data_IF_360664578204
#
_entry.id   IF_360664578204
#
_cell.length_a   1.000
_cell.length_b   1.000
_cell.length_c   1.000
_cell.angle_alpha   90.00
_cell.angle_beta   90.00
_cell.angle_gamma   90.00
#
_symmetry.space_group_name_H-M   'P 1'
#
loop_
_entity.id
_entity.type
_entity.pdbx_description
1 polymer ?
#
# COMPACT_ATOMS: atom_id res chain seq x y z
N UNK A 1 0.93 20.84 8.57
CA UNK A 1 2.15 19.76 7.95
C UNK A 1 1.09 18.91 7.61
N UNK A 2 0.84 17.77 6.90
CA UNK A 2 -0.07 17.10 7.27
C UNK A 2 0.40 15.87 7.87
N UNK A 3 -0.21 15.31 8.85
CA UNK A 3 -0.13 14.28 9.79
C UNK A 3 -1.00 12.72 8.80
N UNK A 4 -0.13 11.95 8.74
CA UNK A 4 -0.51 11.00 7.76
C UNK A 4 -0.90 9.71 9.49
N UNK A 5 -2.08 9.44 9.62
CA UNK A 5 -2.63 8.43 10.41
C UNK A 5 -3.19 7.11 9.89
N UNK A 6 -2.32 5.89 9.55
CA UNK A 6 -3.19 4.44 9.65
C UNK A 6 -4.02 4.03 10.72
N UNK A 7 -5.30 3.81 10.98
CA UNK A 7 -6.02 3.42 11.18
C UNK A 7 -6.40 1.89 10.71
N UNK A 8 -5.40 0.84 11.23
CA UNK A 8 -6.20 -1.11 10.97
C UNK A 8 -7.31 -1.17 11.39
N UNK A 9 -8.05 -2.13 10.57
CA UNK A 9 -9.09 -2.72 11.08
C UNK A 9 -8.56 -3.69 12.19
N UNK A 10 -9.62 -3.91 13.14
CA UNK A 10 -9.21 -4.93 13.92
C UNK A 10 -9.55 -6.52 13.82
N UNK A 11 -10.61 -6.77 12.45
CA UNK A 11 -10.63 -7.96 11.70
C UNK A 11 -9.97 -8.09 10.53
N UNK A 12 -9.47 -9.37 10.43
CA UNK A 12 -8.89 -9.59 9.25
C UNK A 12 -9.87 -10.66 8.90
N UNK A 13 -10.52 -10.01 7.64
CA UNK A 13 -11.21 -10.31 6.73
C UNK A 13 -10.78 -11.07 5.18
N UNK A 14 -10.37 -12.09 5.11
CA UNK A 14 -10.42 -12.45 3.52
C UNK A 14 -9.97 -14.19 3.82
N UNK A 15 -10.10 -14.90 3.03
CA UNK A 15 -10.05 -16.77 2.63
C UNK A 15 -7.71 -16.34 2.70
N UNK A 16 -8.30 -16.79 4.06
CA UNK A 16 -6.55 -16.76 4.57
C UNK A 16 -5.44 -17.99 3.78
N UNK A 17 -4.59 -17.99 3.13
CA UNK A 17 -3.92 -19.28 2.44
C UNK A 17 -3.69 -20.22 3.64
N UNK A 18 -4.46 -21.65 2.93
CA UNK A 18 -3.79 -22.58 3.72
C UNK A 18 -2.34 -23.24 4.42
N UNK A 19 -1.32 -22.36 3.04
CA UNK A 19 0.13 -22.47 3.54
C UNK A 19 0.49 -21.51 4.75
N UNK A 20 0.03 -20.46 4.63
CA UNK A 20 0.72 -19.01 5.42
C UNK A 20 -0.13 -19.23 7.01
N UNK A 21 -1.01 -20.02 7.02
CA UNK A 21 -1.14 -19.71 9.01
C UNK A 21 -2.65 -18.98 8.61
N UNK A 22 -3.53 -18.76 7.68
CA UNK A 22 -4.86 -18.30 7.63
C UNK A 22 -5.59 -16.90 8.52
N UNK A 23 -4.19 -16.55 8.12
CA UNK A 23 -4.83 -14.72 8.61
C UNK A 23 -5.45 -14.27 6.74
N UNK A 24 -6.46 -13.43 7.15
CA UNK A 24 -7.64 -12.95 6.16
C UNK A 24 -6.93 -11.66 5.68
N UNK A 25 -7.27 -10.87 4.70
CA UNK A 25 -6.46 -9.43 4.47
C UNK A 25 -6.88 -8.84 5.88
N UNK A 26 -6.36 -7.81 5.59
CA UNK A 26 -6.60 -6.54 6.71
C UNK A 26 -7.26 -5.14 5.74
N UNK A 27 -8.41 -4.52 6.12
CA UNK A 27 -8.82 -3.48 5.43
C UNK A 27 -8.74 -2.32 6.75
N UNK A 28 -8.30 -1.10 6.39
CA UNK A 28 -8.39 0.41 7.06
C UNK A 28 -8.54 1.67 6.66
N UNK A 29 -8.71 2.47 7.74
CA UNK A 29 -8.50 4.15 7.23
C UNK A 29 -7.15 4.54 7.27
N UNK A 30 -7.09 5.82 5.94
CA UNK A 30 -6.23 6.65 6.36
C UNK A 30 -6.48 7.58 6.48
N UNK A 31 -6.36 8.83 7.40
CA UNK A 31 -6.44 9.90 8.01
C UNK A 31 -5.28 10.59 7.25
N UNK A 32 -5.66 11.99 6.92
CA UNK A 32 -4.71 13.11 7.04
C UNK A 32 -5.10 14.04 8.30
N UNK A 33 -4.72 14.13 9.33
CA UNK A 33 -4.94 14.68 10.32
C UNK A 33 -6.32 14.00 11.07
N UNK A 34 -7.56 14.32 11.22
CA UNK A 34 -9.14 13.94 12.22
C UNK A 34 -9.66 13.41 9.73
N UNK A 35 -9.46 14.09 9.11
CA UNK A 35 -10.44 14.04 7.77
C UNK A 35 -9.57 12.51 6.93
N UNK A 36 -10.95 11.87 6.56
CA UNK A 36 -10.65 10.22 6.00
C UNK A 36 -9.82 10.60 4.26
N UNK A 37 -9.03 10.35 4.30
CA UNK A 37 -7.99 10.14 2.85
C UNK A 37 -8.36 9.25 2.07
N UNK A 38 -8.07 7.66 2.80
CA UNK A 38 -8.03 6.74 1.83
C UNK A 38 -8.94 5.47 2.60
N UNK A 39 -8.86 4.54 2.15
CA UNK A 39 -9.51 3.09 2.21
C UNK A 39 -8.55 2.20 1.61
N UNK A 40 -7.74 1.16 2.77
CA UNK A 40 -7.16 0.21 2.08
C UNK A 40 -7.17 -1.02 2.07
N UNK A 41 -7.35 -2.26 1.35
CA UNK A 41 -7.02 -3.79 1.99
C UNK A 41 -5.58 -4.20 1.33
N UNK A 42 -5.28 -5.41 2.20
CA UNK A 42 -3.96 -5.70 2.19
C UNK A 42 -3.76 -7.31 2.33
N UNK A 43 -2.94 -7.87 2.07
CA UNK A 43 -2.86 -9.30 1.71
C UNK A 43 -1.96 -9.88 1.82
N UNK A 44 -1.32 -11.12 2.46
CA UNK A 44 -0.81 -11.92 1.61
C UNK A 44 -0.96 -12.97 0.15
N UNK A 45 0.19 -12.44 -0.15
CA UNK A 45 -0.03 -13.34 -1.78
C UNK A 45 1.33 -13.80 -2.01
N UNK A 46 1.54 -14.08 -3.26
CA UNK A 46 2.75 -15.20 -3.51
C UNK A 46 3.03 -16.42 -3.25
N UNK A 47 3.74 -16.86 -3.45
CA UNK A 47 4.59 -18.06 -2.99
C UNK A 47 5.82 -18.39 -2.10
N UNK A 48 5.74 -19.38 -1.33
CA UNK A 48 6.46 -19.80 0.10
C UNK A 48 8.02 -19.16 -0.22
N UNK A 49 8.31 -18.81 -1.20
CA UNK A 49 9.71 -18.63 -1.36
C UNK A 49 9.97 -17.27 -1.85
N UNK A 50 8.63 -16.16 -2.23
CA UNK A 50 8.65 -15.05 -2.57
C UNK A 50 7.87 -14.84 -2.03
N UNK A 51 6.89 -14.40 -0.94
CA UNK A 51 6.01 -13.81 -0.24
C UNK A 51 5.92 -12.20 -0.52
N UNK A 52 5.02 -11.64 -0.74
CA UNK A 52 4.44 -10.60 -1.76
C UNK A 52 3.29 -10.35 -0.58
N UNK A 53 3.03 -9.37 -0.42
CA UNK A 53 2.07 -8.46 0.37
C UNK A 53 1.25 -7.59 -0.59
N UNK A 54 -0.03 -7.68 -0.87
CA UNK A 54 -1.13 -7.35 -2.26
C UNK A 54 -1.55 -6.15 -1.16
N UNK A 55 -1.30 -4.36 -1.43
CA UNK A 55 -2.15 -3.70 -0.67
C UNK A 55 -2.95 -2.90 -2.15
N UNK A 56 -3.76 -2.43 -2.07
CA UNK A 56 -5.02 -1.70 -2.71
C UNK A 56 -5.14 -0.91 -2.07
N UNK A 57 -5.53 0.46 -2.43
CA UNK A 57 -5.40 1.79 -1.73
C UNK A 57 -6.30 2.59 -2.34
N UNK A 58 -7.41 3.40 -2.20
CA UNK A 58 -7.79 4.04 -2.84
C UNK A 58 -8.39 5.24 -2.07
N UNK A 59 -7.50 6.16 -3.10
CA UNK A 59 -7.55 7.95 -2.35
C UNK A 59 -8.66 8.63 -2.80
N UNK A 60 -9.52 9.82 -1.88
CA UNK A 60 -10.18 10.79 -2.48
C UNK A 60 -11.23 11.14 -1.29
N UNK A 61 -12.52 11.83 -1.96
CA UNK A 61 -13.46 11.87 -0.80
C UNK A 61 -14.50 11.12 -0.31
N UNK A 62 -14.63 10.61 0.46
CA UNK A 62 -15.29 9.98 1.69
C UNK A 62 -16.29 9.83 2.34
N UNK A 63 -16.79 11.37 1.96
CA UNK A 63 -17.91 11.69 2.95
C UNK A 63 -19.53 11.51 2.29
N UNK A 64 -20.10 11.82 2.77
CA UNK A 64 -21.76 10.96 2.33
C UNK A 64 -21.94 12.24 0.84
N UNK A 65 -22.75 11.80 0.12
CA UNK A 65 -23.08 12.07 -1.33
C UNK A 65 -21.26 11.89 -2.69
N UNK A 66 -20.66 11.97 -2.33
CA UNK A 66 -18.99 11.69 -3.37
C UNK A 66 -19.29 10.40 -3.78
N UNK A 67 -19.01 10.04 -5.03
CA UNK A 67 -19.09 9.27 -5.85
C UNK A 67 -17.61 8.21 -6.35
N UNK A 68 -17.65 7.31 -6.35
CA UNK A 68 -16.42 6.07 -7.46
C UNK A 68 -15.12 7.50 -8.27
N UNK A 69 -15.87 8.23 -8.98
CA UNK A 69 -15.44 8.95 -10.29
C UNK A 69 -14.48 10.14 -8.88
N UNK A 70 -14.73 10.21 -7.97
CA UNK A 70 -13.91 11.32 -7.33
C UNK A 70 -13.03 10.61 -6.11
N UNK A 71 -12.59 9.16 -6.66
CA UNK A 71 -11.33 8.81 -5.84
C UNK A 71 -10.70 7.93 -7.07
N UNK A 72 -9.30 7.70 -6.38
CA UNK A 72 -8.27 6.79 -7.40
C UNK A 72 -7.97 5.55 -6.67
N UNK A 73 -8.38 4.61 -7.28
CA UNK A 73 -7.47 3.29 -6.70
C UNK A 73 -6.47 2.38 -7.40
N UNK A 74 -5.62 2.10 -6.70
CA UNK A 74 -4.57 0.98 -7.20
C UNK A 74 -4.35 0.23 -6.26
N UNK A 75 -3.27 -0.77 -7.13
CA UNK A 75 -3.15 -1.79 -5.89
C UNK A 75 -1.52 -2.20 -6.59
N UNK A 76 -0.83 -2.26 -5.31
CA UNK A 76 0.72 -2.24 -5.27
C UNK A 76 0.72 -3.65 -4.93
N UNK A 77 1.98 -4.52 -5.05
CA UNK A 77 3.00 -5.84 -5.18
C UNK A 77 4.40 -5.06 -4.23
N UNK A 78 4.02 -5.84 -2.76
CA UNK A 78 5.35 -5.07 -1.55
C UNK A 78 6.08 -6.51 -1.31
N UNK A 79 7.08 -6.85 -1.89
CA UNK A 79 8.27 -7.72 -1.60
C UNK A 79 9.44 -7.40 -0.91
N UNK A 80 10.07 -7.98 0.05
CA UNK A 80 11.34 -7.58 0.55
C UNK A 80 12.35 -8.96 0.54
N UNK A 81 13.09 -8.62 -0.07
CA UNK A 81 14.54 -9.80 -0.49
C UNK A 81 15.27 -9.84 0.39
N UNK A 82 16.13 -10.52 0.96
CA UNK A 82 16.29 -11.09 2.30
C UNK A 82 17.69 -10.12 2.37
N UNK A 83 18.35 -9.06 1.84
CA UNK A 83 19.62 -8.52 1.59
C UNK A 83 19.43 -6.95 0.85
N UNK A 84 17.92 -6.69 0.81
CA UNK A 84 17.72 -5.57 0.01
C UNK A 84 16.45 -5.12 0.48
N UNK A 85 16.60 -3.53 0.08
CA UNK A 85 14.96 -2.47 0.46
C UNK A 85 13.84 -3.24 -0.06
N UNK A 86 12.80 -2.75 0.40
CA UNK A 86 11.74 -3.51 -0.54
C UNK A 86 11.08 -3.10 -1.56
N UNK A 87 10.89 -3.66 -2.18
CA UNK A 87 10.45 -3.51 -3.76
C UNK A 87 8.82 -3.05 -3.94
N UNK A 88 8.17 -2.19 -4.26
CA UNK A 88 6.60 -1.70 -4.02
C UNK A 88 6.39 -1.55 -5.42
N UNK A 89 5.30 -2.09 -6.25
CA UNK A 89 5.48 -2.02 -7.85
C UNK A 89 4.10 -1.88 -8.01
N UNK A 90 3.62 -1.44 -8.71
CA UNK A 90 1.77 -1.12 -9.18
C UNK A 90 1.09 -2.74 -9.61
N UNK A 91 0.53 -3.10 -9.49
CA UNK A 91 -0.04 -4.47 -10.39
C UNK A 91 -1.73 -3.86 -10.71
N UNK A 92 -1.93 -4.97 -10.87
CA UNK A 92 -3.49 -5.56 -11.33
C UNK A 92 -4.62 -5.22 -10.16
N UNK A 93 -5.81 -5.07 -10.45
CA UNK A 93 -6.64 -4.93 -9.01
C UNK A 93 -7.19 -6.29 -9.21
N UNK A 94 -7.08 -7.20 -9.77
CA UNK A 94 -7.95 -8.55 -9.47
C UNK A 94 -6.59 -9.60 -9.24
N UNK A 95 -5.56 -9.41 -8.83
CA UNK A 95 -4.50 -9.95 -7.52
C UNK A 95 -5.43 -9.98 -6.64
N UNK A 96 -6.43 -9.16 -6.12
CA UNK A 96 -6.71 -8.85 -4.52
C UNK A 96 -8.11 -10.31 -4.98
N UNK A 97 -7.72 -10.88 -3.12
CA UNK A 97 -9.16 -11.40 -3.08
C UNK A 97 -9.96 -11.15 -2.18
N UNK A 98 -9.77 -9.32 -3.15
CA UNK A 98 -11.14 -8.43 -2.81
C UNK A 98 -11.74 -8.15 -4.21
N UNK A 99 -12.78 -8.94 -4.56
CA UNK A 99 -12.79 -8.33 -5.86
C UNK A 99 -13.93 -7.38 -5.80
N UNK A 100 -14.16 -6.68 -4.69
CA UNK A 100 -15.24 -5.46 -5.08
C UNK A 100 -14.16 -3.98 -4.85
N UNK A 101 -12.79 -4.44 -4.30
CA UNK A 101 -11.82 -3.43 -4.53
C UNK A 101 -12.16 -2.43 -5.81
N UNK A 102 -12.28 -2.98 -6.84
CA UNK A 102 -12.16 -1.50 -8.30
C UNK A 102 -13.98 -0.68 -7.74
N UNK A 103 -14.47 -1.39 -6.82
CA UNK A 103 -15.95 -0.51 -6.68
C UNK A 103 -15.68 0.79 -5.62
N UNK A 104 -14.22 0.83 -4.83
CA UNK A 104 -13.82 1.91 -4.39
C UNK A 104 -13.23 3.04 -5.23
N UNK A 105 -12.91 3.33 -6.27
CA UNK A 105 -12.42 3.82 -6.74
C UNK A 105 -11.98 3.69 -8.52
N UNK A 106 -11.72 5.19 -9.37
CA UNK A 106 -11.11 4.62 -10.79
C UNK A 106 -9.76 3.78 -10.54
N UNK A 107 -9.66 2.88 -11.14
CA UNK A 107 -8.48 1.85 -10.97
C UNK A 107 -7.50 2.67 -11.92
N UNK A 108 -6.31 2.62 -11.22
CA UNK A 108 -4.95 2.69 -12.05
C UNK A 108 -4.59 1.69 -12.50
N UNK A 109 -4.17 1.50 -14.04
CA UNK A 109 -3.33 0.63 -14.88
C UNK A 109 -1.96 0.48 -14.14
N UNK A 110 -1.34 -0.59 -14.16
CA UNK A 110 0.26 -0.61 -13.82
C UNK A 110 1.15 0.23 -15.01
N UNK A 111 0.75 0.35 -16.18
CA UNK A 111 1.61 0.47 -17.24
C UNK A 111 1.77 1.82 -17.10
N UNK A 112 0.92 3.18 -16.16
CA UNK A 112 0.62 4.33 -16.56
C UNK A 112 0.66 5.24 -15.20
N UNK A 113 0.23 3.91 -14.26
CA UNK A 113 0.30 4.56 -12.69
C UNK A 113 1.11 5.65 -12.51
N UNK A 114 2.49 5.07 -12.71
CA UNK A 114 3.46 6.58 -12.75
C UNK A 114 3.29 7.97 -13.06
N UNK A 115 2.46 8.42 -13.97
CA UNK A 115 2.07 9.42 -14.60
C UNK A 115 1.25 10.12 -14.31
N UNK A 116 -0.04 9.16 -13.26
CA UNK A 116 -1.13 9.69 -12.46
C UNK A 116 -0.66 11.06 -11.67
N UNK A 117 -1.43 12.53 -11.34
CA UNK A 117 -1.27 13.05 -10.39
C UNK A 117 -1.41 12.38 -9.01
N UNK A 118 -2.60 11.49 -8.85
CA UNK A 118 -2.57 10.92 -7.47
C UNK A 118 -1.00 10.10 -6.88
N UNK A 119 -0.50 9.08 -8.06
CA UNK A 119 0.38 8.54 -7.61
C UNK A 119 1.36 8.80 -6.50
N UNK A 120 2.07 9.53 -6.70
CA UNK A 120 3.19 10.25 -5.67
C UNK A 120 2.15 9.59 -4.14
N UNK A 121 1.02 10.47 -4.06
CA UNK A 121 0.41 10.36 -2.49
C UNK A 121 0.46 8.58 -2.33
N UNK A 122 -0.29 8.03 -3.65
CA UNK A 122 -0.62 6.71 -3.03
C UNK A 122 0.81 5.49 -2.57
N UNK A 123 1.59 6.20 -3.27
CA UNK A 123 3.02 5.34 -3.08
C UNK A 123 3.52 6.03 -2.00
N UNK A 124 3.12 6.28 -1.24
CA UNK A 124 3.45 7.36 0.11
C UNK A 124 2.82 7.02 1.12
N UNK A 125 1.08 6.81 0.63
CA UNK A 125 0.33 5.60 1.55
C UNK A 125 0.19 4.74 1.65
N UNK A 126 0.62 3.53 0.73
CA UNK A 126 1.47 2.55 0.74
C UNK A 126 2.71 1.97 1.77
N UNK A 127 3.66 3.00 1.63
CA UNK A 127 4.98 3.17 2.32
C UNK A 127 4.31 3.62 3.80
N UNK A 128 3.54 4.22 4.11
CA UNK A 128 2.63 4.67 5.41
C UNK A 128 2.32 3.43 6.19
N UNK A 129 1.19 2.99 5.45
CA UNK A 129 0.56 1.53 5.81
C UNK A 129 1.66 0.31 6.16
N UNK A 130 2.64 0.36 5.27
CA UNK A 130 3.79 -0.67 5.72
C UNK A 130 4.07 -0.82 7.43
N UNK A 131 4.92 0.64 6.82
CA UNK A 131 5.53 0.92 8.39
C UNK A 131 4.62 1.63 9.81
N UNK A 132 3.55 1.65 9.14
CA UNK A 132 2.42 1.97 10.42
C UNK A 132 1.93 0.55 10.94
N UNK A 133 1.49 -0.50 10.19
CA UNK A 133 1.02 -1.63 10.55
C UNK A 133 1.95 -2.86 11.27
N UNK A 134 1.96 -3.37 12.43
CA UNK A 134 3.14 -4.18 12.75
C UNK A 134 2.90 -5.76 11.93
N UNK A 135 1.82 -5.64 11.85
CA UNK A 135 1.66 -7.01 10.47
C UNK A 135 2.77 -7.27 9.42
N UNK A 136 3.33 -5.68 8.98
CA UNK A 136 3.83 -5.86 7.35
C UNK A 136 5.60 -5.81 7.84
N UNK A 137 5.60 -5.74 9.17
CA UNK A 137 6.67 -5.65 10.24
C UNK A 137 7.98 -6.22 9.36
N UNK A 138 7.61 -7.12 8.57
CA UNK A 138 8.55 -8.38 8.00
C UNK A 138 9.22 -7.38 6.47
N UNK A 139 8.08 -6.37 5.85
CA UNK A 139 8.45 -5.82 4.54
C UNK A 139 9.17 -4.01 5.45
N UNK A 140 9.10 -3.52 6.29
CA UNK A 140 9.83 -2.25 6.52
C UNK A 140 10.91 -2.33 6.36
N UNK A 141 11.40 -1.36 6.05
CA UNK A 141 12.55 -1.20 5.57
C UNK A 141 13.43 -0.69 7.21
N UNK A 142 15.02 -1.19 6.81
CA UNK A 142 16.14 -0.98 7.79
C UNK A 142 16.38 0.46 7.46
N UNK A 143 15.92 1.06 8.87
CA UNK A 143 16.25 2.70 8.92
C UNK A 143 18.06 2.90 8.83
N UNK A 144 18.78 2.00 9.37
CA UNK A 144 20.57 2.09 8.49
C UNK A 144 20.61 1.39 7.14
N UNK A 145 19.74 1.11 6.56
CA UNK A 145 20.11 0.94 5.59
C UNK A 145 19.30 2.13 4.29
N UNK A 146 18.26 3.01 4.53
CA UNK A 146 18.37 4.60 4.48
C UNK A 146 19.04 5.55 4.53
N UNK A 147 20.25 5.37 5.41
CA UNK A 147 21.09 6.31 5.97
C UNK A 147 22.39 6.11 4.48
N UNK A 148 22.49 4.91 4.18
CA UNK A 148 23.78 4.58 3.05
C UNK A 148 23.46 5.03 1.85
N UNK A 149 21.95 4.88 1.47
CA UNK A 149 21.96 5.60 0.03
C UNK A 149 22.01 7.39 -0.28
N UNK A 150 21.51 8.04 0.99
CA UNK A 150 21.48 9.22 0.81
C UNK A 150 23.23 9.92 1.04
N UNK A 151 24.37 9.43 1.77
CA UNK A 151 25.12 9.23 1.83
C UNK A 151 25.97 9.09 0.80
N UNK A 152 25.39 8.54 0.21
CA UNK A 152 26.37 8.03 -1.57
C UNK A 152 26.11 8.64 -2.93
N UNK A 153 25.03 9.98 -2.58
CA UNK A 153 24.83 10.79 -3.57
C UNK A 153 25.55 11.99 -3.99
N UNK A 154 26.49 11.83 -5.18
CA UNK A 154 27.67 12.80 -5.08
C UNK A 154 27.38 13.65 -5.85
N UNK A 155 27.88 14.90 -4.46
CA UNK A 155 27.83 16.03 -4.37
C UNK A 155 28.09 16.63 -5.90
N UNK A 156 26.59 17.31 -6.47
CA UNK A 156 27.25 18.05 -7.92
C UNK A 156 27.80 19.49 -7.14
N UNK A 157 29.09 19.62 -7.44
CA UNK A 157 29.74 20.44 -7.08
C UNK A 157 30.17 21.27 -8.60
N UNK A 158 29.75 22.70 -8.48
CA UNK A 158 29.56 23.76 -9.29
C UNK A 158 30.44 24.16 -10.01
#
# INVERSE_FOLDING_TARGET
>A
MSQIRVEPGEDMLGFGCACCGSDGGVRGFVYDNEDPLAIYYAEAGGMSNMPVVLVGIAVGAWEAGTTKSQRTAIVFACSKPENAPRETVPTIPFLLGFPEFPLLGEPLEPETASEHKDYAQLRELCDAIIDGDARFMHLRNDPVARRRFVADAPSAET
#
